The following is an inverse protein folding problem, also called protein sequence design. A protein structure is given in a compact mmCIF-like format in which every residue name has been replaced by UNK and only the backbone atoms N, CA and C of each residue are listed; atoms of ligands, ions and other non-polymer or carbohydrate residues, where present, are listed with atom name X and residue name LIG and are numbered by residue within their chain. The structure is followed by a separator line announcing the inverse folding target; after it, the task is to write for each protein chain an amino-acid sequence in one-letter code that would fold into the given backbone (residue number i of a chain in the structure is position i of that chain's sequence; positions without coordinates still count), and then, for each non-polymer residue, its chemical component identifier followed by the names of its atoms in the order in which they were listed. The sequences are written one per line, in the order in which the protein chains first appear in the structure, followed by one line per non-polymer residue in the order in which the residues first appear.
data_IF_328916140083
#
_entry.id   IF_328916140083
#
_cell.length_a   1.000
_cell.length_b   1.000
_cell.length_c   1.000
_cell.angle_alpha   90.00
_cell.angle_beta   90.00
_cell.angle_gamma   90.00
#
_symmetry.space_group_name_H-M   'P 1'
#
loop_
_entity.id
_entity.type
_entity.pdbx_description
1 polymer ?
#
# COMPACT_ATOMS: atom_id res chain seq x y z
N UNK A 1 -35.50 31.75 -13.30
CA UNK A 1 -33.98 31.46 -14.58
C UNK A 1 -32.83 30.69 -13.92
N UNK A 2 -32.92 31.09 -12.19
CA UNK A 2 -31.93 30.19 -11.16
C UNK A 2 -32.20 28.42 -11.29
N UNK A 3 -33.29 28.48 -11.31
CA UNK A 3 -33.99 26.66 -10.85
C UNK A 3 -33.02 26.00 -12.29
N UNK A 4 -33.44 26.19 -13.25
CA UNK A 4 -33.08 25.67 -14.68
C UNK A 4 -31.43 25.50 -14.37
N UNK A 5 -30.53 26.34 -14.15
CA UNK A 5 -29.21 26.11 -13.98
C UNK A 5 -28.76 25.20 -12.97
N UNK A 6 -29.91 25.71 -11.61
CA UNK A 6 -29.41 24.18 -10.98
C UNK A 6 -29.89 22.96 -11.53
N UNK A 7 -30.69 22.66 -12.14
CA UNK A 7 -31.14 21.61 -12.54
C UNK A 7 -30.26 20.80 -13.82
N UNK A 8 -29.35 21.62 -14.01
CA UNK A 8 -28.21 21.72 -15.42
C UNK A 8 -26.77 20.61 -14.84
N UNK A 9 -26.60 21.74 -13.35
CA UNK A 9 -25.78 21.49 -12.67
C UNK A 9 -25.48 19.98 -12.13
N UNK A 10 -27.09 19.58 -11.49
CA UNK A 10 -27.27 18.69 -10.79
C UNK A 10 -27.12 16.92 -11.94
N UNK A 11 -27.54 17.41 -12.99
CA UNK A 11 -27.49 16.61 -14.33
C UNK A 11 -26.12 16.14 -14.10
N UNK A 12 -25.52 16.94 -14.71
CA UNK A 12 -24.08 17.38 -15.02
C UNK A 12 -23.29 16.08 -13.88
N UNK A 13 -23.19 16.50 -12.74
CA UNK A 13 -22.45 15.98 -11.65
C UNK A 13 -23.23 14.10 -12.06
N UNK A 14 -24.30 14.21 -11.96
CA UNK A 14 -24.46 12.68 -11.73
C UNK A 14 -24.31 12.07 -13.36
N UNK A 15 -23.97 12.07 -13.97
CA UNK A 15 -23.58 11.86 -15.41
C UNK A 15 -22.41 11.51 -15.22
N UNK A 16 -21.36 12.62 -14.53
CA UNK A 16 -20.32 12.54 -14.38
C UNK A 16 -19.51 11.50 -13.11
N UNK A 17 -20.50 11.38 -12.51
CA UNK A 17 -20.67 10.18 -11.16
C UNK A 17 -20.84 8.95 -11.76
N UNK A 18 -21.78 8.71 -12.51
CA UNK A 18 -22.00 6.88 -13.60
C UNK A 18 -20.74 6.49 -14.48
N UNK A 19 -20.25 7.83 -15.30
CA UNK A 19 -18.96 7.33 -15.68
C UNK A 19 -17.94 7.01 -15.09
N UNK A 20 -17.52 7.83 -13.21
CA UNK A 20 -16.90 7.40 -12.90
C UNK A 20 -16.61 5.79 -12.15
N UNK A 21 -17.86 6.07 -11.88
CA UNK A 21 -18.40 4.35 -11.49
C UNK A 21 -18.21 3.16 -12.43
N UNK A 22 -18.39 3.08 -13.79
CA UNK A 22 -18.42 2.39 -14.75
C UNK A 22 -16.91 2.21 -14.91
N UNK A 23 -16.12 3.48 -15.67
CA UNK A 23 -14.81 2.83 -15.56
C UNK A 23 -13.62 2.49 -14.03
N UNK A 24 -13.85 3.40 -13.10
CA UNK A 24 -13.19 2.36 -12.00
C UNK A 24 -13.76 1.00 -11.88
N UNK A 25 -14.71 0.44 -12.01
CA UNK A 25 -15.53 -1.24 -11.90
C UNK A 25 -14.40 -1.91 -13.58
N UNK A 26 -14.47 -1.08 -14.35
CA UNK A 26 -13.59 -1.45 -15.54
C UNK A 26 -11.74 -1.99 -14.89
N UNK A 27 -11.35 -0.86 -14.63
CA UNK A 27 -10.16 -0.62 -14.06
C UNK A 27 -9.82 -1.74 -13.55
N UNK A 28 -10.46 -1.83 -12.09
CA UNK A 28 -10.22 -2.67 -11.13
C UNK A 28 -10.46 -4.51 -11.78
N UNK A 29 -11.57 -4.73 -12.47
CA UNK A 29 -11.96 -5.95 -13.60
C UNK A 29 -10.72 -6.08 -14.14
N UNK A 30 -10.41 -5.56 -14.92
CA UNK A 30 -9.15 -5.67 -15.82
C UNK A 30 -7.24 -6.07 -15.19
N UNK A 31 -7.60 -5.25 -13.95
CA UNK A 31 -6.00 -5.27 -12.87
C UNK A 31 -6.31 -6.97 -12.78
N UNK A 32 -7.89 -6.81 -12.28
CA UNK A 32 -7.86 -8.27 -11.35
C UNK A 32 -7.45 -10.08 -12.28
N UNK A 33 -7.94 -9.34 -13.96
CA UNK A 33 -7.65 -10.39 -14.81
C UNK A 33 -6.43 -10.26 -15.10
N UNK A 34 -5.72 -9.42 -15.16
CA UNK A 34 -4.30 -9.38 -15.15
C UNK A 34 -3.47 -10.38 -14.57
N UNK A 35 -3.53 -10.21 -13.03
CA UNK A 35 -2.99 -10.87 -12.27
C UNK A 35 -2.86 -12.22 -11.86
N UNK A 36 -4.69 -12.41 -12.18
CA UNK A 36 -5.26 -13.91 -12.78
C UNK A 36 -3.90 -15.20 -13.85
N UNK A 37 -4.05 -14.34 -14.92
CA UNK A 37 -3.76 -14.56 -15.89
C UNK A 37 -2.04 -14.96 -15.56
N UNK A 38 -1.60 -13.43 -14.86
CA UNK A 38 0.21 -13.97 -14.41
C UNK A 38 0.22 -15.19 -13.59
N UNK A 39 -0.44 -15.52 -12.66
CA UNK A 39 -0.22 -16.74 -11.76
C UNK A 39 -0.74 -17.79 -12.68
N UNK A 40 -1.54 -17.51 -13.41
CA UNK A 40 -1.85 -19.47 -14.26
C UNK A 40 -0.90 -19.37 -14.98
N UNK A 41 -0.10 -18.60 -15.49
CA UNK A 41 1.66 -18.66 -16.30
C UNK A 41 2.51 -19.00 -15.42
N UNK A 42 2.77 -18.80 -14.28
CA UNK A 42 3.62 -19.15 -13.50
C UNK A 42 3.39 -20.24 -12.42
N UNK A 43 1.69 -20.98 -12.38
CA UNK A 43 1.78 -22.17 -12.33
C UNK A 43 1.75 -23.21 -13.02
N UNK A 44 1.51 -22.89 -14.87
CA UNK A 44 1.76 -23.27 -15.53
C UNK A 44 3.38 -23.78 -15.62
N UNK A 45 4.43 -23.02 -15.84
CA UNK A 45 5.77 -23.10 -15.99
C UNK A 45 6.54 -23.97 -14.79
N UNK A 46 6.08 -23.62 -13.42
CA UNK A 46 6.66 -24.52 -12.51
C UNK A 46 5.91 -25.60 -12.57
N UNK A 47 4.91 -26.46 -12.69
CA UNK A 47 4.81 -27.90 -13.08
C UNK A 47 5.40 -28.45 -14.05
N UNK A 48 5.79 -27.37 -15.16
CA UNK A 48 6.29 -28.04 -16.40
C UNK A 48 8.26 -28.29 -15.85
N UNK A 49 8.41 -27.60 -14.71
CA UNK A 49 10.16 -27.45 -14.33
C UNK A 49 10.06 -28.79 -13.42
N UNK A 50 8.89 -28.94 -12.38
CA UNK A 50 9.11 -30.06 -11.57
C UNK A 50 9.25 -31.42 -11.90
N UNK A 51 8.80 -31.25 -13.35
CA UNK A 51 8.23 -32.40 -13.88
C UNK A 51 9.80 -32.77 -14.90
N UNK A 52 10.88 -31.78 -14.66
CA UNK A 52 12.12 -32.00 -15.93
C UNK A 52 13.12 -32.94 -14.83
N UNK A 53 12.57 -32.51 -13.53
CA UNK A 53 13.69 -32.28 -12.83
C UNK A 53 14.07 -34.07 -12.51
N UNK A 54 15.36 -34.20 -11.99
CA UNK A 54 15.84 -35.77 -11.93
C UNK A 54 15.25 -36.20 -10.78
N UNK A 55 14.89 -37.81 -11.14
CA UNK A 55 14.59 -38.18 -9.58
C UNK A 55 14.87 -38.90 -8.15
N UNK A 56 16.43 -38.46 -8.32
CA UNK A 56 17.89 -38.31 -7.18
C UNK A 56 17.13 -36.72 -6.86
N UNK A 57 16.54 -35.43 -6.85
CA UNK A 57 16.37 -34.10 -6.40
C UNK A 57 14.75 -34.07 -5.95
N UNK A 58 13.88 -35.39 -6.57
CA UNK A 58 12.69 -35.93 -5.80
C UNK A 58 12.66 -36.26 -4.99
N UNK A 59 13.54 -37.18 -4.31
CA UNK A 59 13.93 -37.92 -3.67
C UNK A 59 13.90 -37.32 -1.70
N UNK A 60 14.98 -36.40 -2.27
CA UNK A 60 15.94 -35.58 -1.24
C UNK A 60 14.84 -34.28 -0.90
N UNK A 61 13.65 -33.86 -1.84
CA UNK A 61 12.75 -32.92 -1.76
C UNK A 61 11.25 -33.30 -1.85
N UNK A 62 10.53 -33.72 -0.34
CA UNK A 62 9.24 -34.06 -0.34
C UNK A 62 8.09 -33.05 -1.40
N UNK A 63 7.73 -33.52 -2.12
CA UNK A 63 6.96 -32.72 -3.38
C UNK A 63 5.86 -32.27 -2.79
N UNK A 64 4.90 -32.29 -1.67
CA UNK A 64 4.30 -31.79 -0.87
C UNK A 64 4.80 -30.81 -0.16
N UNK A 65 5.67 -30.49 0.20
CA UNK A 65 6.58 -29.06 0.98
C UNK A 65 6.87 -27.79 0.15
N UNK A 66 7.36 -28.65 -1.29
CA UNK A 66 7.65 -27.57 -2.40
C UNK A 66 5.92 -27.23 -3.15
N UNK A 67 5.14 -28.13 -3.32
CA UNK A 67 3.65 -27.49 -4.02
C UNK A 67 3.42 -26.82 -2.73
N UNK A 68 3.29 -26.60 -1.32
CA UNK A 68 2.89 -25.29 -0.47
C UNK A 68 3.65 -24.43 -0.51
N UNK A 69 5.26 -24.62 -0.14
CA UNK A 69 5.57 -23.03 -0.79
C UNK A 69 5.55 -22.13 -1.83
N UNK A 70 5.52 -23.31 -2.65
CA UNK A 70 5.05 -22.54 -4.46
C UNK A 70 4.22 -21.72 -3.94
N UNK A 71 2.86 -22.36 -3.12
CA UNK A 71 1.58 -21.79 -2.95
C UNK A 71 1.15 -20.57 -2.31
N UNK A 72 2.33 -20.75 -1.38
CA UNK A 72 2.42 -19.30 -0.23
C UNK A 72 3.40 -18.43 -1.48
N UNK A 73 4.24 -18.86 -2.16
CA UNK A 73 5.34 -17.89 -3.09
C UNK A 73 3.91 -17.09 -4.10
N UNK A 74 3.44 -18.25 -4.64
CA UNK A 74 2.21 -17.60 -5.82
C UNK A 74 0.98 -16.81 -4.68
N UNK A 75 0.69 -16.86 -4.25
CA UNK A 75 -0.61 -15.91 -3.14
C UNK A 75 0.32 -14.71 -2.91
N UNK A 76 1.47 -14.45 -2.57
CA UNK A 76 2.32 -13.55 -2.35
C UNK A 76 2.66 -12.13 -3.64
N UNK A 77 2.37 -13.56 -4.58
CA UNK A 77 2.84 -12.31 -6.04
C UNK A 77 1.34 -12.17 -6.26
N UNK A 78 -0.01 -12.89 -5.93
CA UNK A 78 -0.83 -12.73 -6.53
C UNK A 78 -1.47 -11.10 -5.58
N UNK A 79 -1.40 -11.38 -4.67
CA UNK A 79 -1.66 -10.03 -3.57
C UNK A 79 -0.60 -8.83 -4.01
N UNK A 80 0.69 -9.27 -4.23
CA UNK A 80 1.32 -7.68 -4.54
C UNK A 80 1.02 -7.37 -6.13
N UNK A 81 0.51 -8.27 -6.89
CA UNK A 81 0.65 -7.67 -8.36
C UNK A 81 -1.24 -7.22 -8.39
N UNK A 82 -2.14 -8.06 -7.81
CA UNK A 82 -3.59 -7.13 -7.91
C UNK A 82 -3.79 -6.53 -7.04
N UNK A 83 -3.48 -5.97 -6.12
CA UNK A 83 -3.94 -4.53 -5.29
C UNK A 83 -2.91 -3.79 -5.61
N UNK A 84 -1.49 -4.20 -4.86
CA UNK A 84 0.01 -2.92 -4.93
C UNK A 84 0.12 -2.29 -6.19
N UNK A 85 0.00 -3.06 -7.13
CA UNK A 85 1.12 -2.21 -8.33
C UNK A 85 -0.77 -1.65 -9.02
N UNK A 86 -1.55 -2.46 -8.97
CA UNK A 86 -3.09 -1.60 -9.27
C UNK A 86 -3.18 0.10 -8.59
N UNK A 87 -3.03 0.09 -7.31
CA UNK A 87 -3.03 1.34 -6.54
C UNK A 87 -2.06 1.95 -7.03
N UNK A 88 -0.41 1.61 -6.95
CA UNK A 88 0.61 2.63 -7.92
C UNK A 88 0.28 3.13 -9.08
N UNK A 89 -0.09 2.11 -9.90
CA UNK A 89 -0.43 2.64 -11.23
C UNK A 89 -1.34 3.94 -11.12
N UNK A 90 -2.43 3.56 -10.58
CA UNK A 90 -3.46 4.40 -10.57
C UNK A 90 -3.28 5.78 -9.35
N UNK A 91 -1.94 5.96 -8.61
CA UNK A 91 -1.53 6.52 -7.72
C UNK A 91 -0.91 7.68 -8.87
N UNK A 92 0.22 7.09 -9.48
CA UNK A 92 0.56 7.94 -10.56
C UNK A 92 0.44 8.49 -11.44
N UNK A 93 -0.47 7.92 -12.14
CA UNK A 93 -1.97 7.94 -13.12
C UNK A 93 -2.92 9.39 -12.82
N UNK A 94 -3.32 9.54 -11.56
CA UNK A 94 -3.69 10.39 -11.16
C UNK A 94 -3.03 11.35 -10.67
N UNK A 95 -1.85 11.76 -10.08
CA UNK A 95 -0.53 12.29 -9.30
C UNK A 95 -0.21 13.25 -11.11
N UNK A 96 -0.67 12.79 -12.18
CA UNK A 96 0.17 13.25 -13.38
C UNK A 96 -0.93 13.73 -14.08
N UNK A 97 -2.24 13.18 -13.86
CA UNK A 97 -3.79 14.05 -14.41
C UNK A 97 -4.04 15.59 -13.37
N UNK A 98 -3.28 15.21 -12.07
CA UNK A 98 -3.74 16.60 -11.66
C UNK A 98 -2.95 17.01 -11.82
N UNK A 99 -1.42 16.96 -12.15
CA UNK A 99 -0.27 17.82 -12.02
C UNK A 99 -0.80 18.52 -13.35
N UNK A 100 -1.04 17.90 -14.84
CA UNK A 100 -1.39 18.91 -15.63
C UNK A 100 -2.41 19.28 -15.99
N UNK A 101 -3.48 19.42 -15.30
CA UNK A 101 -4.78 20.34 -14.93
C UNK A 101 -4.33 21.28 -13.92
N UNK A 102 -3.45 21.10 -12.59
CA UNK A 102 -2.79 22.93 -11.94
C UNK A 102 -2.28 23.14 -12.93
N UNK A 103 -1.28 23.11 -13.68
CA UNK A 103 -0.74 23.82 -14.40
C UNK A 103 -1.29 24.65 -15.52
N UNK A 104 -2.43 23.63 -16.20
CA UNK A 104 -3.18 23.98 -17.37
C UNK A 104 -3.93 24.93 -17.05
N UNK A 105 -4.70 25.38 -15.49
CA UNK A 105 -5.49 26.72 -15.07
C UNK A 105 -4.92 27.86 -14.68
N UNK A 106 -3.71 28.10 -14.06
CA UNK A 106 -2.74 29.08 -13.48
C UNK A 106 -1.51 28.47 -13.20
N UNK A 107 -0.47 28.56 -13.72
CA UNK A 107 0.90 28.41 -13.74
C UNK A 107 1.35 29.09 -12.33
N UNK A 108 1.11 30.22 -11.95
CA UNK A 108 1.68 31.36 -10.72
C UNK A 108 1.03 30.39 -9.42
N UNK A 109 -0.61 29.95 -9.41
CA UNK A 109 -1.00 29.63 -8.37
C UNK A 109 -0.62 27.95 -7.71
N UNK A 110 -0.30 27.51 -8.76
CA UNK A 110 0.16 25.93 -8.77
C UNK A 110 1.88 25.99 -8.55
N UNK A 111 2.79 26.45 -8.98
CA UNK A 111 4.31 26.52 -8.63
C UNK A 111 4.16 27.07 -6.76
N UNK A 112 3.28 27.97 -6.76
CA UNK A 112 3.29 28.29 -4.96
C UNK A 112 3.25 26.95 -4.31
N UNK A 113 1.67 26.01 -4.77
CA UNK A 113 1.58 25.05 -4.41
C UNK A 113 2.36 24.13 -4.29
N UNK A 114 3.42 24.02 -5.34
CA UNK A 114 3.87 22.93 -5.44
C UNK A 114 5.38 23.45 -4.55
N UNK A 115 5.61 24.59 -4.03
CA UNK A 115 6.67 24.73 -3.17
C UNK A 115 6.15 24.73 -1.68
N UNK A 116 4.76 24.77 -1.69
CA UNK A 116 4.29 24.13 0.00
C UNK A 116 4.55 22.58 -0.21
N UNK A 117 4.07 22.22 -0.78
CA UNK A 117 4.52 20.91 -0.78
C UNK A 117 5.56 20.11 0.14
N UNK A 118 7.27 20.31 -0.32
CA UNK A 118 8.30 20.08 0.28
C UNK A 118 8.31 20.44 2.07
N UNK A 119 7.18 22.02 1.91
CA UNK A 119 7.55 22.38 3.57
C UNK A 119 6.72 21.21 4.72
N UNK A 120 5.40 21.02 3.81
CA UNK A 120 4.59 20.27 4.66
C UNK A 120 5.38 18.77 5.08
N UNK A 121 6.02 18.36 3.72
CA UNK A 121 6.61 17.37 4.07
C UNK A 121 7.71 17.26 5.46
N UNK A 122 8.06 18.19 5.11
CA UNK A 122 9.43 18.65 6.28
C UNK A 122 8.65 18.23 7.73
N UNK A 123 7.42 18.89 7.69
CA UNK A 123 6.72 19.18 8.90
C UNK A 123 6.38 17.76 9.54
N UNK A 124 6.01 16.72 8.41
CA UNK A 124 5.63 15.38 8.86
C UNK A 124 6.43 14.83 9.41
N UNK A 125 8.08 14.55 8.60
CA UNK A 125 8.75 14.46 8.96
C UNK A 125 9.50 14.41 10.30
N UNK A 126 9.41 15.60 11.14
CA UNK A 126 9.84 15.95 11.88
C UNK A 126 8.81 16.02 12.89
N UNK A 127 7.49 16.24 12.60
CA UNK A 127 6.76 15.30 13.75
C UNK A 127 6.74 13.93 14.18
N UNK A 128 6.83 13.00 13.02
CA UNK A 128 7.28 11.49 12.87
C UNK A 128 8.44 11.05 14.19
N UNK A 129 9.61 12.08 13.35
CA UNK A 129 10.85 12.01 14.47
C UNK A 129 10.83 11.85 16.31
N UNK A 130 9.66 13.06 16.24
CA UNK A 130 9.37 13.53 17.20
C UNK A 130 8.46 12.77 18.26
N UNK A 131 7.57 12.00 17.77
CA UNK A 131 6.58 10.96 18.16
C UNK A 131 7.62 9.40 18.96
N UNK A 132 8.40 9.29 17.79
CA UNK A 132 8.89 8.07 18.43
C UNK A 132 10.15 8.27 19.14
N UNK A 133 11.05 9.60 19.45
CA UNK A 133 11.73 9.72 20.61
C UNK A 133 10.86 9.63 21.83
N UNK A 134 9.52 10.64 21.74
CA UNK A 134 8.79 10.50 23.03
C UNK A 134 8.05 8.74 23.89
N UNK A 135 8.44 8.32 22.47
CA UNK A 135 7.49 6.82 23.10
C UNK A 135 9.17 6.41 23.54
N UNK A 136 10.23 6.37 23.24
CA UNK A 136 11.16 5.75 23.33
C UNK A 136 11.41 6.20 25.35
N UNK A 137 11.21 7.58 25.27
CA UNK A 137 11.35 8.17 26.30
C UNK A 137 10.19 7.80 27.47
N UNK A 138 9.07 7.39 27.31
CA UNK A 138 8.57 6.84 28.11
C UNK A 138 8.63 5.25 28.58
N UNK A 139 9.19 4.60 27.53
CA UNK A 139 9.01 3.27 27.65
C UNK A 139 10.50 3.27 28.86
N UNK A 140 11.82 4.08 28.60
CA UNK A 140 12.44 3.95 29.30
C UNK A 140 12.58 4.10 30.62
N UNK A 141 11.85 5.49 30.79
CA UNK A 141 10.97 5.96 32.16
C UNK A 141 10.50 5.16 32.68
N UNK A 142 9.31 4.37 32.24
CA UNK A 142 9.26 3.03 32.56
C UNK A 142 10.04 1.83 33.30
N UNK A 143 10.80 1.73 32.32
CA UNK A 143 11.99 0.48 32.65
C UNK A 143 12.86 1.03 34.30
N UNK A 144 12.98 2.60 34.26
CA UNK A 144 13.90 3.02 35.66
C UNK A 144 13.29 2.64 36.68
N UNK A 145 11.70 2.82 36.32
CA UNK A 145 10.92 3.10 37.49
C UNK A 145 10.51 1.72 37.83
N UNK A 146 10.68 0.98 36.81
CA UNK A 146 10.63 -0.71 37.32
C UNK A 146 11.28 -1.04 38.53
N UNK A 147 12.64 -0.77 37.65
CA UNK A 147 13.91 -1.24 38.27
C UNK A 147 14.12 -0.55 39.31
N UNK A 148 13.47 0.32 40.03
CA UNK A 148 14.19 1.10 41.26
C UNK A 148 13.12 0.47 42.15
N UNK A 149 11.65 0.54 41.93
CA UNK A 149 10.86 -0.30 42.41
C UNK A 149 10.85 -1.77 42.75
N UNK A 150 11.88 -2.26 42.25
CA UNK A 150 12.44 -3.46 42.37
C UNK A 150 13.47 -3.15 43.40
N UNK A 151 14.25 -2.21 42.96
CA UNK A 151 15.22 -2.85 43.82
C UNK A 151 15.13 -2.46 45.82
N UNK A 152 13.77 -1.42 45.70
CA UNK A 152 13.85 -1.07 46.86
C UNK A 152 13.07 -2.30 47.51
N UNK A 153 12.05 -3.02 46.92
CA UNK A 153 11.48 -4.09 47.59
C UNK A 153 12.67 -5.59 48.13
N UNK A 154 13.40 -5.30 46.84
CA UNK A 154 14.80 -5.88 47.44
C UNK A 154 15.14 -5.82 48.74
N UNK A 155 15.74 -4.99 49.09
CA UNK A 155 16.27 -4.42 50.38
C UNK A 155 15.34 -4.68 51.58
N UNK A 156 14.49 -4.33 51.35
CA UNK A 156 13.25 -4.95 52.60
C UNK A 156 13.45 -6.45 52.65
N UNK A 157 13.68 -7.08 51.95
CA UNK A 157 13.45 -8.28 52.26
C UNK A 157 14.71 -9.11 52.63
N UNK A 158 15.68 -8.44 52.66
CA UNK A 158 17.45 -8.68 53.17
C UNK A 158 17.63 -8.27 55.03
N UNK A 159 16.47 -7.33 55.58
CA UNK A 159 16.17 -7.27 56.84
C UNK A 159 15.25 -7.85 57.50
#
# INVERSE_FOLDING_TARGET
MLWRKAMYLCIGYLVVGCVLFVLCYLQHYFLFLASRNIVERIRKEFVSAVLRQNAMWQDENNAGAITTQLNENIAQIEDGVGDKIGMLARGVSMFIASAAFAFAFSWRITLVCVAVGPVSAITMAVMSKVCFTWVILSVFVVLVFYTQIRSDVREEFYL
#
